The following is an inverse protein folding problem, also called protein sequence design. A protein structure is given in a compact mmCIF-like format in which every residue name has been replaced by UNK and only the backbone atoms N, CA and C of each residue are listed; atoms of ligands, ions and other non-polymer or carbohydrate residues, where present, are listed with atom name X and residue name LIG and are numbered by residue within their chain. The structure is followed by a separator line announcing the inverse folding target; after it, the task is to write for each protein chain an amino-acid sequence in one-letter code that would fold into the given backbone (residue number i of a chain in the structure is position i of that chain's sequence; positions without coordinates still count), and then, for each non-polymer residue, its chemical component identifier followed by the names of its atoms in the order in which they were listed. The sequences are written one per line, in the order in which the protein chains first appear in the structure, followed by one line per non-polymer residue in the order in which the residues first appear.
data_IF_212094333567
#
_entry.id   IF_212094333567
#
_cell.length_a   1.000
_cell.length_b   1.000
_cell.length_c   1.000
_cell.angle_alpha   90.00
_cell.angle_beta   90.00
_cell.angle_gamma   90.00
#
_symmetry.space_group_name_H-M   'P 1'
#
loop_
_entity.id
_entity.type
_entity.pdbx_description
1 polymer ?
#
# COMPACT_ATOMS: atom_id res chain seq x y z
N UNK A 1 -11.66 -8.31 12.57
CA UNK A 1 -12.20 -8.36 11.44
C UNK A 1 -10.84 -8.56 9.96
N UNK A 2 -10.40 -8.90 9.30
CA UNK A 2 -9.97 -8.81 8.26
C UNK A 2 -10.45 -8.98 6.64
N UNK A 3 -10.30 -7.95 5.83
CA UNK A 3 -10.67 -8.17 4.41
C UNK A 3 -10.00 -8.88 3.35
N UNK A 4 -10.65 -10.30 2.57
CA UNK A 4 -10.09 -11.21 1.80
C UNK A 4 -9.08 -10.11 0.96
N UNK A 5 -7.61 -10.47 0.86
CA UNK A 5 -6.50 -9.79 -0.11
C UNK A 5 -5.91 -8.78 0.70
N UNK A 6 -6.70 -8.25 1.52
CA UNK A 6 -5.49 -7.10 2.36
C UNK A 6 -4.12 -7.11 2.93
N UNK A 7 -4.14 -8.82 2.94
CA UNK A 7 -2.72 -8.86 3.48
C UNK A 7 -2.31 -8.58 4.78
N UNK A 8 -3.22 -7.90 5.82
CA UNK A 8 -3.46 -7.43 7.16
C UNK A 8 -3.57 -9.12 7.74
N UNK A 9 -2.88 -9.18 8.69
CA UNK A 9 -3.07 -10.13 10.12
C UNK A 9 -4.58 -10.12 10.80
N UNK A 10 -5.43 -11.22 10.94
CA UNK A 10 -5.98 -10.54 12.10
C UNK A 10 -5.65 -10.19 13.78
N UNK A 11 -6.21 -9.10 13.83
CA UNK A 11 -5.79 -8.23 15.01
C UNK A 11 -4.81 -7.63 15.19
N UNK A 12 -3.94 -7.62 13.45
CA UNK A 12 -2.69 -6.57 13.37
C UNK A 12 -3.04 -5.50 13.63
N UNK A 13 -2.27 -4.18 13.86
CA UNK A 13 -2.14 -3.02 13.98
C UNK A 13 -1.62 -2.03 12.52
N UNK A 14 -1.88 -1.32 12.51
CA UNK A 14 -1.07 -0.38 11.52
C UNK A 14 0.40 -0.52 11.35
N UNK A 15 0.54 -0.27 12.61
CA UNK A 15 1.86 -0.06 12.84
C UNK A 15 2.81 -1.55 12.90
N UNK A 16 2.07 -2.67 12.92
CA UNK A 16 2.21 -4.03 13.06
C UNK A 16 2.27 -4.34 11.61
N UNK A 17 1.38 -4.14 11.03
CA UNK A 17 1.25 -4.10 9.57
C UNK A 17 2.70 -3.60 8.65
N UNK A 18 2.57 -2.51 8.81
CA UNK A 18 4.14 -1.71 8.01
C UNK A 18 5.27 -2.53 8.47
N UNK A 19 5.28 -2.66 10.02
CA UNK A 19 6.93 -3.19 10.94
C UNK A 19 6.95 -4.52 9.59
N UNK A 20 6.03 -5.35 9.94
CA UNK A 20 5.96 -6.42 8.92
C UNK A 20 6.02 -6.38 7.76
N UNK A 21 6.00 -5.34 6.84
CA UNK A 21 6.06 -4.88 5.01
C UNK A 21 7.41 -4.76 5.37
N UNK A 22 7.90 -3.83 6.13
CA UNK A 22 9.37 -3.14 6.06
C UNK A 22 10.22 -4.92 6.34
N UNK A 23 10.38 -5.49 6.92
CA UNK A 23 11.08 -6.78 7.14
C UNK A 23 10.78 -7.52 5.81
N UNK A 24 9.65 -7.68 5.50
CA UNK A 24 9.24 -8.67 4.34
C UNK A 24 10.29 -8.07 3.29
N UNK A 25 10.00 -6.61 2.76
CA UNK A 25 10.31 -5.95 1.97
C UNK A 25 11.84 -5.91 1.85
N UNK A 26 12.68 -5.83 3.12
CA UNK A 26 14.69 -5.68 3.57
C UNK A 26 14.94 -7.33 2.75
N UNK A 27 13.73 -8.38 3.05
CA UNK A 27 14.61 -9.77 2.89
C UNK A 27 14.37 -9.55 1.20
N UNK A 28 13.34 -9.02 0.66
CA UNK A 28 13.04 -9.03 -1.04
C UNK A 28 14.31 -8.03 -1.87
N UNK A 29 14.35 -7.24 -0.98
CA UNK A 29 15.71 -6.17 -0.87
C UNK A 29 17.09 -6.72 -1.47
N UNK A 30 17.11 -7.92 -0.47
CA UNK A 30 18.54 -8.55 -0.59
C UNK A 30 18.51 -9.59 -1.55
N UNK A 31 17.52 -9.79 -2.00
CA UNK A 31 17.53 -11.01 -3.24
C UNK A 31 16.48 -10.61 -4.37
N UNK A 32 16.97 -9.53 -4.60
CA UNK A 32 16.22 -8.38 -5.72
C UNK A 32 17.07 -8.89 -6.65
N UNK A 33 16.77 -9.20 -7.97
CA UNK A 33 16.95 -9.51 -9.60
C UNK A 33 17.40 -7.74 -10.36
N UNK A 34 18.43 -7.59 -10.83
CA UNK A 34 18.49 -6.57 -11.34
C UNK A 34 17.30 -6.10 -12.64
N UNK A 35 17.09 -6.72 -13.28
CA UNK A 35 15.73 -6.13 -13.99
C UNK A 35 14.58 -6.13 -13.13
N UNK A 36 13.93 -6.56 -11.99
CA UNK A 36 12.89 -6.11 -10.87
C UNK A 36 13.25 -4.74 -10.11
N UNK A 37 14.38 -5.26 -9.66
CA UNK A 37 15.07 -3.46 -9.64
C UNK A 37 15.02 -2.08 -10.07
N UNK A 38 15.19 -2.21 -11.33
CA UNK A 38 14.87 -1.06 -12.52
C UNK A 38 13.22 -1.10 -12.33
N UNK A 39 12.70 -2.16 -12.64
CA UNK A 39 11.14 -1.91 -12.83
C UNK A 39 10.79 -0.95 -11.41
N UNK A 40 10.68 -1.90 -10.18
CA UNK A 40 10.91 -0.97 -8.65
C UNK A 40 11.16 0.18 -8.62
N UNK A 41 12.21 0.78 -9.19
CA UNK A 41 12.82 2.27 -8.99
C UNK A 41 12.02 3.15 -9.70
N UNK A 42 11.71 2.64 -10.99
CA UNK A 42 11.07 3.21 -11.77
C UNK A 42 9.50 3.40 -11.41
N UNK A 43 8.97 2.82 -10.87
CA UNK A 43 7.19 3.00 -10.07
C UNK A 43 7.65 3.66 -8.72
N UNK A 44 8.65 3.41 -7.67
CA UNK A 44 9.00 4.64 -6.86
C UNK A 44 8.96 5.94 -7.48
N UNK A 45 9.60 6.07 -8.34
CA UNK A 45 9.42 7.43 -8.76
C UNK A 45 8.22 8.31 -9.70
N UNK A 46 8.14 7.35 -9.83
CA UNK A 46 6.38 7.34 -10.70
C UNK A 46 5.38 7.50 -9.98
N UNK A 47 5.65 7.27 -8.29
CA UNK A 47 4.77 7.19 -6.94
C UNK A 47 4.74 8.36 -6.42
N UNK A 48 6.55 9.06 -6.30
CA UNK A 48 6.55 10.53 -6.51
C UNK A 48 5.94 12.09 -6.99
N UNK A 49 4.92 11.30 -8.04
CA UNK A 49 4.09 12.50 -8.36
C UNK A 49 2.85 12.60 -7.43
N UNK A 50 2.47 11.62 -7.12
CA UNK A 50 1.57 11.08 -6.31
C UNK A 50 0.07 11.50 -6.73
N UNK A 51 0.05 10.86 -8.03
CA UNK A 51 -1.25 11.03 -8.70
C UNK A 51 -2.06 9.52 -8.73
N UNK A 52 -2.96 10.01 -8.74
CA UNK A 52 -3.89 8.25 -8.44
C UNK A 52 -3.83 7.52 -9.89
N UNK A 53 -3.73 6.42 -9.51
CA UNK A 53 -3.31 5.02 -10.39
C UNK A 53 -4.54 4.81 -10.79
N UNK A 54 -4.28 4.82 -12.28
CA UNK A 54 -5.58 4.42 -13.01
C UNK A 54 -6.34 2.75 -12.97
N UNK A 55 -6.72 2.24 -13.44
CA UNK A 55 -7.34 0.92 -13.40
C UNK A 55 -6.21 -0.18 -13.43
N UNK A 56 -5.53 0.20 -14.33
CA UNK A 56 -4.36 -0.96 -14.40
C UNK A 56 -2.61 -0.78 -13.81
N UNK A 57 -3.35 0.65 -12.90
CA UNK A 57 -1.95 1.09 -12.12
C UNK A 57 -1.76 0.03 -10.78
N UNK A 58 -1.12 1.05 -10.00
CA UNK A 58 -0.98 0.31 -8.52
C UNK A 58 -2.19 -0.01 -7.86
N UNK A 59 -2.62 -0.66 -7.24
CA UNK A 59 -3.64 -1.35 -5.99
C UNK A 59 -3.44 0.12 -4.83
N UNK A 60 -4.73 0.27 -4.62
CA UNK A 60 -4.84 1.38 -3.59
C UNK A 60 -5.80 0.95 -2.87
N UNK A 61 -5.16 0.69 -1.78
CA UNK A 61 -6.10 0.47 -0.09
C UNK A 61 -6.56 1.14 0.82
N UNK A 62 -7.20 1.47 1.72
CA UNK A 62 -7.64 2.71 2.48
C UNK A 62 -7.56 1.74 4.02
N UNK A 63 -7.12 2.57 4.81
CA UNK A 63 -7.12 1.92 6.49
C UNK A 63 -8.46 2.80 7.04
N UNK A 64 -9.41 1.93 7.74
CA UNK A 64 -10.62 2.59 8.44
C UNK A 64 -10.70 2.14 9.54
N UNK A 65 -10.90 2.87 10.72
CA UNK A 65 -11.65 1.79 11.94
C UNK A 65 -12.93 1.58 12.35
N UNK A 66 -12.99 0.28 12.46
CA UNK A 66 -14.49 -0.35 12.19
C UNK A 66 -14.39 -1.08 13.98
N UNK A 67 -15.10 -0.59 15.02
CA UNK A 67 -15.28 -1.34 16.15
C UNK A 67 -14.12 -1.25 16.91
N UNK A 68 -13.57 0.07 16.88
CA UNK A 68 -12.00 -0.13 17.65
C UNK A 68 -10.74 -0.52 16.96
N UNK A 69 -11.34 -1.17 15.82
CA UNK A 69 -9.97 -1.91 15.02
C UNK A 69 -9.88 -1.24 13.77
N UNK A 70 -8.36 -1.22 13.50
CA UNK A 70 -7.97 -0.27 12.30
C UNK A 70 -7.94 -2.12 11.06
N UNK A 71 -8.50 -1.44 10.24
CA UNK A 71 -9.02 -2.40 9.03
C UNK A 71 -8.52 -2.29 7.51
N UNK A 72 -7.81 -3.06 6.76
CA UNK A 72 -7.16 -2.64 6.03
C UNK A 72 -7.91 -2.98 4.21
N UNK A 73 -8.85 -2.03 3.41
CA UNK A 73 -9.34 -2.62 2.78
C UNK A 73 -9.09 -2.11 0.80
N UNK A 74 -9.22 -2.89 0.24
CA UNK A 74 -8.98 -2.46 -1.24
C UNK A 74 -9.91 -1.07 -1.69
N UNK A 75 -9.64 -0.43 -2.10
CA UNK A 75 -10.22 1.07 -2.13
C UNK A 75 -11.24 0.76 -3.38
N UNK A 76 -11.70 0.05 -3.73
CA UNK A 76 -12.40 -0.74 -4.88
C UNK A 76 -13.06 0.85 -5.97
N UNK A 77 -14.61 0.97 -5.80
CA UNK A 77 -14.30 1.88 -7.00
C UNK A 77 -14.20 3.25 -6.40
N UNK A 78 -14.42 3.44 -5.49
CA UNK A 78 -14.14 5.08 -4.43
C UNK A 78 -13.01 5.42 -4.60
N UNK A 79 -12.02 4.71 -4.90
CA UNK A 79 -10.18 4.51 -5.31
C UNK A 79 -10.01 6.34 -5.16
N UNK A 80 -10.76 6.90 -6.45
CA UNK A 80 -10.30 8.86 -6.54
C UNK A 80 -10.92 9.32 -6.08
N UNK A 81 -12.25 9.11 -5.13
CA UNK A 81 -12.65 9.88 -4.16
C UNK A 81 -11.72 10.09 -3.00
N UNK A 82 -11.44 8.56 -2.95
CA UNK A 82 -10.52 8.45 -1.20
C UNK A 82 -9.42 9.17 -1.53
N UNK A 83 -8.65 9.16 -2.77
CA UNK A 83 -7.30 9.61 -2.68
C UNK A 83 -7.28 10.86 -2.78
N UNK A 84 -8.82 11.15 -3.03
CA UNK A 84 -8.63 12.87 -2.91
C UNK A 84 -8.96 13.37 -1.53
N UNK A 85 -9.77 12.87 -0.83
CA UNK A 85 -9.76 12.63 0.50
C UNK A 85 -8.52 12.61 1.53
N UNK A 86 -7.06 12.11 1.14
CA UNK A 86 -6.23 11.59 1.86
C UNK A 86 -5.27 13.23 1.28
N UNK A 87 -4.60 13.52 2.21
CA UNK A 87 -3.60 14.55 2.27
C UNK A 87 -1.98 13.54 1.48
N UNK A 88 -1.25 14.20 0.94
CA UNK A 88 0.25 13.84 0.97
C UNK A 88 0.77 12.78 1.34
N UNK A 89 0.77 13.12 2.73
CA UNK A 89 1.38 12.31 3.89
C UNK A 89 0.65 11.58 4.51
N UNK A 90 -0.52 11.25 3.81
CA UNK A 90 -1.23 10.19 4.32
C UNK A 90 -1.32 8.75 3.50
N UNK A 91 -0.74 9.23 2.15
CA UNK A 91 -0.73 8.09 1.21
C UNK A 91 0.84 7.57 1.30
N UNK A 92 0.88 6.50 1.77
CA UNK A 92 2.23 5.45 1.35
C UNK A 92 2.23 4.38 0.32
N UNK A 93 3.22 4.38 -0.04
CA UNK A 93 3.77 3.85 -1.18
C UNK A 93 4.25 2.65 -1.16
N UNK A 94 3.92 1.07 -1.63
CA UNK A 94 5.09 0.06 -1.84
C UNK A 94 5.56 -0.45 -3.01
N UNK A 95 6.83 0.34 -3.23
CA UNK A 95 7.58 -0.19 -4.65
C UNK A 95 7.62 -1.90 -4.78
N UNK A 96 7.52 -2.69 -3.77
CA UNK A 96 7.61 -3.67 -3.41
C UNK A 96 6.52 -4.92 -4.08
N UNK A 97 4.74 -3.99 -3.57
CA UNK A 97 3.95 -4.78 -4.21
C UNK A 97 3.00 -4.10 -5.26
N UNK A 98 3.73 -2.91 -5.66
CA UNK A 98 2.96 -1.98 -6.55
C UNK A 98 2.01 -1.97 -5.76
N UNK A 99 1.90 -1.16 -4.60
CA UNK A 99 0.45 -0.87 -3.82
C UNK A 99 0.57 0.31 -2.80
N UNK A 100 -0.42 0.89 -3.11
CA UNK A 100 -0.71 2.34 -2.05
C UNK A 100 -1.94 1.95 -0.67
N UNK A 101 -1.23 2.42 0.09
CA UNK A 101 -1.95 2.56 1.97
C UNK A 101 -2.14 3.90 1.68
N UNK A 102 -3.75 4.38 1.87
CA UNK A 102 -4.23 5.80 2.58
C UNK A 102 -4.63 5.25 4.33
N UNK A 103 -4.08 6.09 4.96
CA UNK A 103 -3.80 6.01 6.05
C UNK A 103 -4.46 6.99 7.04
#
# INVERSE_FOLDING_TARGET
PVVRFSGQKQGQSIDEFFERRAQSNAKRLANEPHRNRQSRLAKEKNAERQSCPGSKGSRVYVWEKIDGHWIRRPAGQEKEDLWHDHSRSQRRYDGFHDEWDLC
#
